data_IF_351303311090
#
_entry.id   IF_351303311090
#
_cell.length_a   1.000
_cell.length_b   1.000
_cell.length_c   1.000
_cell.angle_alpha   90.00
_cell.angle_beta   90.00
_cell.angle_gamma   90.00
#
_symmetry.space_group_name_H-M   'P 1'
#
loop_
_entity.id
_entity.type
_entity.pdbx_description
1 polymer ?
#
# COMPACT_ATOMS: atom_id res chain seq x y z
N UNK A 1 -1.51 -2.95 -16.54
CA UNK A 1 -1.94 -4.17 -16.85
C UNK A 1 -2.00 -5.14 -15.58
N UNK A 2 -2.51 -5.66 -14.81
CA UNK A 2 -2.21 -5.94 -13.55
C UNK A 2 -2.26 -7.76 -14.02
N UNK A 3 -1.13 -8.69 -13.29
CA UNK A 3 -1.19 -10.14 -13.69
C UNK A 3 -1.32 -10.70 -12.28
N UNK A 4 -2.50 -11.96 -12.15
CA UNK A 4 -2.66 -12.18 -10.83
C UNK A 4 -1.51 -12.68 -10.36
N UNK A 5 -1.38 -13.18 -9.12
CA UNK A 5 -0.29 -14.21 -8.54
C UNK A 5 -1.00 -15.42 -7.96
N UNK A 6 -0.53 -16.57 -8.55
CA UNK A 6 -1.54 -17.77 -8.20
C UNK A 6 -1.29 -18.20 -6.76
N UNK A 7 -0.54 -17.38 -5.36
CA UNK A 7 -0.30 -18.05 -4.35
C UNK A 7 -1.00 -17.09 -3.68
N UNK A 8 -1.18 -15.59 -4.19
CA UNK A 8 -1.80 -14.06 -3.67
C UNK A 8 -2.68 -13.64 -4.03
N UNK A 9 -4.01 -13.21 -3.34
CA UNK A 9 -5.62 -12.55 -4.16
C UNK A 9 -5.10 -11.26 -3.44
N UNK A 10 -5.25 -10.02 -4.31
CA UNK A 10 -5.53 -8.71 -3.96
C UNK A 10 -7.09 -8.82 -3.18
N UNK A 11 -7.17 -8.25 -1.80
CA UNK A 11 -8.78 -8.11 -1.26
C UNK A 11 -8.73 -6.52 -1.08
N UNK A 12 -8.03 -6.02 -1.13
CA UNK A 12 -8.13 -4.28 -0.62
C UNK A 12 -6.85 -3.78 -1.26
N UNK A 13 -6.96 -2.53 -1.70
CA UNK A 13 -6.19 -1.64 -2.56
C UNK A 13 -6.63 -0.02 -2.35
N UNK A 14 -5.29 0.50 -1.49
CA UNK A 14 -6.04 1.93 -0.88
C UNK A 14 -4.85 2.64 -1.33
N UNK A 15 -5.01 4.17 -2.07
CA UNK A 15 -4.17 5.18 -1.42
C UNK A 15 -4.27 6.43 -0.72
N UNK A 16 -3.56 6.36 -0.17
CA UNK A 16 -3.87 7.82 0.61
C UNK A 16 -2.44 8.99 0.41
N UNK A 17 -3.06 10.42 0.28
CA UNK A 17 -2.15 11.24 0.10
C UNK A 17 -2.32 12.23 1.56
N UNK A 18 -1.06 12.00 1.72
CA UNK A 18 -0.62 13.03 3.40
C UNK A 18 0.03 14.18 2.92
N UNK A 19 -0.17 15.32 3.97
CA UNK A 19 0.75 16.41 4.20
C UNK A 19 1.00 16.39 5.62
N UNK A 20 2.07 16.22 5.56
CA UNK A 20 3.45 15.82 6.69
C UNK A 20 4.09 16.91 7.18
N UNK A 21 4.44 17.96 8.40
CA UNK A 21 5.35 18.48 8.54
C UNK A 21 6.73 17.88 9.49
N UNK A 22 7.41 17.94 9.60
CA UNK A 22 8.32 17.14 10.24
C UNK A 22 8.97 18.15 11.29
N UNK A 23 9.61 17.61 12.16
CA UNK A 23 9.91 18.33 13.36
C UNK A 23 11.45 19.08 12.94
N UNK A 24 11.77 18.54 11.91
CA UNK A 24 13.34 18.87 11.31
C UNK A 24 12.96 20.09 10.65
N UNK A 25 11.91 20.44 9.94
CA UNK A 25 11.94 21.67 8.81
C UNK A 25 10.44 21.87 9.02
N UNK A 26 10.35 23.37 8.85
CA UNK A 26 8.65 24.09 9.15
C UNK A 26 8.04 24.20 7.55
N UNK A 27 8.49 23.43 6.63
CA UNK A 27 8.23 23.05 5.30
C UNK A 27 7.08 21.52 5.56
N UNK A 28 5.80 21.81 4.15
CA UNK A 28 5.23 20.76 4.31
C UNK A 28 5.70 19.82 3.24
N UNK A 29 5.81 18.44 3.49
CA UNK A 29 6.13 17.61 2.98
C UNK A 29 4.83 17.01 2.38
N UNK A 30 4.94 16.30 0.95
CA UNK A 30 3.86 15.41 0.60
C UNK A 30 4.31 13.64 0.27
N UNK A 31 3.56 12.99 1.22
CA UNK A 31 3.77 11.81 0.58
C UNK A 31 2.15 10.74 0.19
N UNK A 32 2.58 9.84 -0.42
CA UNK A 32 1.52 9.27 -1.05
C UNK A 32 1.83 7.47 -0.81
N UNK A 33 0.99 7.32 -0.10
CA UNK A 33 0.88 5.76 1.24
C UNK A 33 0.21 4.97 0.22
N UNK A 34 0.72 3.98 -0.69
CA UNK A 34 -0.68 3.15 -0.86
C UNK A 34 -0.59 1.77 -0.19
N UNK A 35 -1.47 1.23 -0.03
CA UNK A 35 -1.97 0.08 1.22
C UNK A 35 -2.38 -1.16 0.20
N UNK A 36 -1.85 -2.63 0.31
CA UNK A 36 -2.22 -3.37 -0.41
C UNK A 36 -2.66 -4.47 0.28
N UNK A 37 -3.78 -5.31 0.63
CA UNK A 37 -4.33 -5.92 1.53
C UNK A 37 -4.23 -7.29 0.81
N UNK A 38 -3.51 -8.48 1.28
CA UNK A 38 -2.89 -9.66 0.23
C UNK A 38 -3.27 -10.53 1.40
N UNK A 39 -4.30 -11.20 0.67
CA UNK A 39 -4.42 -12.85 1.05
C UNK A 39 -4.27 -14.14 0.92
N UNK A 40 -3.06 -15.28 1.12
CA UNK A 40 -2.69 -16.08 1.12
C UNK A 40 -3.75 -17.19 0.70
N UNK A 41 -3.59 -17.60 -0.49
CA UNK A 41 -4.54 -19.37 -0.65
C UNK A 41 -3.62 -20.10 -0.26
N UNK A 42 -4.20 -20.62 0.38
CA UNK A 42 -4.15 -22.64 1.54
C UNK A 42 -3.77 -23.39 0.08
N UNK A 43 -3.26 -23.37 -0.66
CA UNK A 43 -3.36 -24.68 -2.12
C UNK A 43 -2.15 -25.68 -1.92
N UNK A 44 -1.02 -24.68 -0.77
CA UNK A 44 0.24 -25.39 -0.92
C UNK A 44 0.78 -24.07 0.33
N UNK A 45 1.25 -25.29 1.50
CA UNK A 45 1.56 -24.83 2.83
C UNK A 45 3.34 -24.73 2.79
#
# INVERSE_FOLDING_TARGET
NYMPSGEWTMKDFRGWKHSVTYDCCPEIYLDITYHFVLLRLPLYF
#
